data_IF_009821074585
#
_entry.id   IF_009821074585
#
_cell.length_a   1.000
_cell.length_b   1.000
_cell.length_c   1.000
_cell.angle_alpha   90.00
_cell.angle_beta   90.00
_cell.angle_gamma   90.00
#
_symmetry.space_group_name_H-M   'P 1'
#
loop_
_entity.id
_entity.type
_entity.pdbx_description
1 polymer ?
#
# COMPACT_ATOMS: atom_id res chain seq x y z
N UNK A 1 13.55 15.44 24.25
CA UNK A 1 12.10 16.11 24.44
C UNK A 1 11.74 16.71 23.45
N UNK A 2 10.73 16.09 22.45
CA UNK A 2 10.35 16.31 21.12
C UNK A 2 9.37 17.78 21.00
N UNK A 3 9.45 18.88 20.58
CA UNK A 3 8.57 20.08 20.71
C UNK A 3 8.19 19.95 19.47
N UNK A 4 6.53 19.30 18.61
CA UNK A 4 5.98 20.06 17.82
C UNK A 4 5.44 21.15 17.75
N UNK A 5 5.95 22.12 16.69
CA UNK A 5 5.37 23.15 16.83
C UNK A 5 4.40 23.54 15.39
N UNK A 6 3.24 23.09 15.99
CA UNK A 6 2.15 23.18 14.68
C UNK A 6 1.71 24.72 14.43
N UNK A 7 2.03 24.89 13.05
CA UNK A 7 1.33 26.26 12.89
C UNK A 7 0.10 25.91 11.88
N UNK A 8 -0.70 26.62 12.12
CA UNK A 8 -2.11 26.67 11.92
C UNK A 8 -2.46 27.37 10.59
N UNK A 9 -2.15 27.70 9.60
CA UNK A 9 -2.21 28.92 8.49
C UNK A 9 -3.75 28.49 7.38
N UNK A 10 -4.53 28.99 7.51
CA UNK A 10 -6.23 28.91 7.17
C UNK A 10 -6.02 29.45 5.37
N UNK A 11 -5.43 28.77 4.60
CA UNK A 11 -5.17 29.25 3.06
C UNK A 11 -6.56 29.25 2.23
N UNK A 12 -7.05 29.77 1.67
CA UNK A 12 -8.45 30.10 1.12
C UNK A 12 -8.30 29.63 -0.11
N UNK A 13 -7.54 28.85 -0.42
CA UNK A 13 -7.73 27.75 -1.79
C UNK A 13 -6.85 26.61 -2.43
N UNK A 14 -8.58 25.63 -1.53
CA UNK A 14 -9.08 24.26 -2.26
C UNK A 14 -7.72 23.04 -1.31
N UNK A 15 -7.28 23.22 0.12
CA UNK A 15 -7.14 22.04 0.75
C UNK A 15 -7.20 22.35 2.11
N UNK A 16 -7.89 21.68 3.22
CA UNK A 16 -8.14 22.49 4.64
C UNK A 16 -6.73 21.96 5.58
N UNK A 17 -5.43 21.70 5.55
CA UNK A 17 -4.55 21.42 6.02
C UNK A 17 -3.15 21.35 5.42
N UNK A 18 -2.56 21.74 5.25
CA UNK A 18 -0.79 22.11 5.07
C UNK A 18 -0.03 21.55 6.32
N UNK A 19 0.00 20.75 6.63
CA UNK A 19 1.05 19.86 7.89
C UNK A 19 2.39 20.29 7.20
N UNK A 20 2.99 21.30 7.48
CA UNK A 20 4.40 21.51 7.46
C UNK A 20 4.91 20.84 8.67
N UNK A 21 5.61 19.70 8.76
CA UNK A 21 6.24 19.36 9.35
C UNK A 21 8.18 19.95 9.68
N UNK A 22 8.31 21.14 9.81
CA UNK A 22 10.06 21.15 9.89
C UNK A 22 10.27 19.93 10.95
N UNK A 23 11.12 19.15 10.71
CA UNK A 23 11.70 18.16 11.63
C UNK A 23 13.29 18.71 11.66
N UNK A 24 13.75 19.29 12.21
CA UNK A 24 15.45 19.25 12.47
C UNK A 24 15.96 17.79 13.44
N UNK A 25 16.28 17.20 12.27
CA UNK A 25 17.22 15.80 13.07
C UNK A 25 18.24 15.95 14.01
N UNK A 26 18.04 15.34 15.06
CA UNK A 26 19.14 15.10 15.84
C UNK A 26 20.42 14.94 15.36
N UNK A 27 21.34 15.82 15.45
CA UNK A 27 22.55 16.22 14.91
C UNK A 27 23.39 15.02 14.71
N UNK A 28 23.34 14.03 15.26
CA UNK A 28 24.29 12.93 15.24
C UNK A 28 23.53 11.73 14.20
N UNK A 29 21.73 11.87 13.96
CA UNK A 29 21.60 10.75 12.89
C UNK A 29 21.72 11.37 11.57
N UNK A 30 21.72 12.75 11.49
CA UNK A 30 22.16 13.72 10.07
C UNK A 30 23.30 12.90 9.91
N UNK A 31 24.10 13.51 11.03
CA UNK A 31 25.37 12.65 10.85
C UNK A 31 26.36 11.48 10.75
N UNK A 32 25.02 10.85 10.88
CA UNK A 32 25.39 9.39 10.87
C UNK A 32 25.22 8.92 9.37
N UNK A 33 23.71 9.56 8.92
CA UNK A 33 23.49 9.30 7.14
C UNK A 33 24.84 9.79 6.54
N UNK A 34 25.31 11.25 6.45
CA UNK A 34 26.16 12.07 6.11
C UNK A 34 27.21 11.40 6.00
N UNK A 35 27.56 10.55 7.04
CA UNK A 35 29.33 9.80 7.47
C UNK A 35 29.17 8.27 6.37
N UNK A 36 27.86 7.54 6.69
CA UNK A 36 26.88 6.65 5.73
C UNK A 36 27.28 6.64 4.53
N UNK A 37 26.65 8.24 3.90
CA UNK A 37 26.89 8.11 2.47
C UNK A 37 28.70 8.58 2.02
N UNK A 38 29.11 9.67 3.10
CA UNK A 38 30.45 10.06 2.92
C UNK A 38 31.72 9.05 2.91
N UNK A 39 31.56 8.23 3.76
CA UNK A 39 32.46 7.03 4.14
C UNK A 39 32.53 5.94 2.89
N UNK A 40 31.03 5.94 2.23
CA UNK A 40 30.86 4.52 0.64
C UNK A 40 31.54 5.92 -0.12
N UNK A 41 31.47 6.98 -0.35
CA UNK A 41 31.79 7.66 -1.49
C UNK A 41 33.59 8.15 -1.47
N UNK A 42 34.22 7.90 -0.14
CA UNK A 42 35.31 8.05 0.05
C UNK A 42 36.20 7.10 -0.28
N UNK A 43 35.83 6.48 0.25
CA UNK A 43 36.64 4.52 0.16
C UNK A 43 36.71 4.11 -1.10
N UNK A 44 36.16 5.11 -2.33
CA UNK A 44 36.08 4.78 -3.73
C UNK A 44 36.72 5.43 -4.68
N UNK A 45 37.22 6.63 -4.33
CA UNK A 45 37.40 7.54 -4.75
C UNK A 45 39.17 8.43 -4.24
N UNK A 46 39.89 7.35 -4.27
CA UNK A 46 41.60 7.78 -4.44
C UNK A 46 41.77 7.88 -6.47
N UNK A 47 40.72 7.55 -7.14
CA UNK A 47 41.22 7.74 -8.87
C UNK A 47 39.87 8.07 -9.27
N UNK A 48 39.42 9.01 -9.63
CA UNK A 48 38.17 9.61 -10.50
C UNK A 48 38.00 8.96 -11.99
N UNK A 49 37.26 7.35 -12.18
CA UNK A 49 37.15 7.44 -13.71
C UNK A 49 35.73 7.26 -13.40
N UNK A 50 35.46 7.59 -14.82
CA UNK A 50 33.85 7.55 -15.43
C UNK A 50 32.91 6.40 -14.58
N UNK A 51 33.96 5.34 -14.97
CA UNK A 51 33.53 3.93 -14.02
C UNK A 51 32.87 4.00 -12.92
N UNK A 52 33.99 4.61 -12.47
CA UNK A 52 33.65 4.31 -10.60
C UNK A 52 32.26 5.37 -10.46
N UNK A 53 32.45 6.12 -11.42
CA UNK A 53 30.72 7.06 -10.95
C UNK A 53 29.88 6.41 -11.36
N UNK A 54 29.35 5.58 -12.14
CA UNK A 54 28.23 4.79 -12.74
C UNK A 54 28.12 3.15 -11.69
N UNK A 55 29.30 2.98 -11.20
CA UNK A 55 29.21 1.90 -10.18
C UNK A 55 28.97 2.90 -8.83
N UNK A 56 29.02 3.91 -8.40
CA UNK A 56 28.94 4.80 -7.13
C UNK A 56 27.17 5.05 -6.95
N UNK A 57 26.92 5.34 -8.25
CA UNK A 57 25.24 5.66 -8.41
C UNK A 57 24.21 4.14 -8.57
N UNK A 58 24.87 3.46 -9.19
CA UNK A 58 24.64 1.97 -9.05
C UNK A 58 24.06 1.62 -7.27
N UNK A 59 25.05 1.49 -6.46
CA UNK A 59 25.40 1.10 -5.18
C UNK A 59 24.44 2.11 -4.00
N UNK A 60 24.65 3.63 -4.52
CA UNK A 60 23.10 4.26 -3.88
C UNK A 60 21.74 4.35 -4.03
N UNK A 61 21.82 3.67 -5.85
CA UNK A 61 20.26 3.33 -5.93
C UNK A 61 19.79 1.92 -4.90
N UNK A 62 21.03 1.08 -5.36
CA UNK A 62 21.00 -0.19 -4.47
C UNK A 62 21.05 0.30 -2.84
N UNK A 63 21.07 0.95 -2.15
CA UNK A 63 21.41 1.23 -0.98
C UNK A 63 20.19 1.81 -0.16
N UNK A 64 19.13 2.54 -0.88
CA UNK A 64 17.98 3.20 -1.00
C UNK A 64 16.54 2.06 -1.39
N UNK A 65 17.09 1.63 -2.63
CA UNK A 65 16.35 0.16 -3.17
C UNK A 65 15.79 -0.76 -1.37
N UNK A 66 17.20 -0.93 -0.44
CA UNK A 66 17.48 -1.68 0.69
C UNK A 66 16.78 -1.08 1.56
N UNK A 67 16.60 0.26 2.17
CA UNK A 67 16.10 0.98 2.86
C UNK A 67 14.39 1.10 2.14
N UNK A 68 14.18 1.31 1.16
CA UNK A 68 12.25 1.21 0.91
C UNK A 68 12.04 0.22 1.09
N UNK A 69 12.74 -0.70 1.38
CA UNK A 69 12.00 -2.37 1.48
C UNK A 69 12.39 -2.94 2.91
N UNK A 70 12.77 -2.22 3.03
CA UNK A 70 13.07 -2.77 5.09
C UNK A 70 11.85 -2.52 5.76
N UNK A 71 10.99 -3.38 6.17
CA UNK A 71 9.51 -3.12 6.84
C UNK A 71 10.13 -2.38 8.15
N UNK A 72 11.61 -1.71 8.84
CA UNK A 72 11.88 -1.19 9.94
C UNK A 72 11.78 0.19 9.83
N UNK A 73 12.27 0.72 8.29
CA UNK A 73 12.71 1.54 8.00
C UNK A 73 11.48 2.80 8.45
N UNK A 74 11.75 3.85 9.34
CA UNK A 74 11.26 4.72 9.83
C UNK A 74 10.08 5.83 8.64
N UNK A 75 9.62 6.11 8.79
CA UNK A 75 8.37 6.84 7.68
C UNK A 75 9.28 8.10 7.30
N UNK A 76 9.67 9.12 8.05
CA UNK A 76 10.24 10.75 7.52
C UNK A 76 11.32 10.13 6.45
N UNK A 77 11.65 8.71 6.66
CA UNK A 77 13.26 8.38 5.64
C UNK A 77 12.82 8.03 4.51
N UNK A 78 11.61 7.04 4.77
CA UNK A 78 10.30 7.12 3.20
C UNK A 78 10.03 7.90 2.87
N UNK A 79 9.95 9.17 3.19
CA UNK A 79 9.39 10.43 3.03
C UNK A 79 10.10 11.39 1.90
N UNK A 80 11.27 11.43 2.90
CA UNK A 80 12.67 12.05 1.78
C UNK A 80 12.87 11.25 0.86
N UNK A 81 13.08 9.79 0.81
CA UNK A 81 12.91 9.31 -0.54
C UNK A 81 12.11 8.95 -1.71
N UNK A 82 10.43 9.57 -1.18
CA UNK A 82 9.49 9.72 -2.08
C UNK A 82 9.80 11.02 -2.65
N UNK A 83 10.37 12.37 -2.28
CA UNK A 83 10.42 13.78 -2.14
C UNK A 83 11.63 13.64 -3.50
N UNK A 84 12.64 12.46 -3.18
CA UNK A 84 14.04 12.94 -4.05
C UNK A 84 13.80 12.43 -5.54
N UNK A 85 13.05 12.39 -5.91
CA UNK A 85 12.00 12.28 -7.60
C UNK A 85 12.97 10.44 -7.73
N UNK A 86 12.19 9.79 -6.83
CA UNK A 86 12.83 8.12 -7.34
C UNK A 86 11.79 7.56 -7.68
N UNK A 87 11.28 7.91 -8.99
CA UNK A 87 10.25 6.72 -9.53
C UNK A 87 10.50 5.39 -9.98
N UNK A 88 11.73 4.82 -9.34
CA UNK A 88 12.30 3.55 -9.22
C UNK A 88 12.45 3.14 -7.83
N UNK A 89 11.76 4.17 -7.05
CA UNK A 89 11.87 3.29 -5.86
C UNK A 89 10.43 4.03 -5.26
N UNK A 90 9.66 4.52 -5.17
CA UNK A 90 8.16 4.36 -5.38
C UNK A 90 7.30 3.65 -5.35
N UNK A 91 6.75 2.50 -5.45
CA UNK A 91 6.73 1.36 -5.78
C UNK A 91 7.32 0.29 -3.96
N UNK A 92 8.26 0.41 -3.76
CA UNK A 92 9.10 -0.23 -2.56
C UNK A 92 8.57 0.81 -1.32
N UNK A 93 8.78 1.85 -1.53
CA UNK A 93 7.71 2.89 -0.86
C UNK A 93 6.74 2.57 -0.22
N UNK A 94 5.79 2.65 -1.27
CA UNK A 94 4.28 1.98 -1.61
C UNK A 94 4.05 0.84 -0.50
N UNK A 95 5.17 -0.12 -1.30
CA UNK A 95 5.01 -1.60 0.05
C UNK A 95 5.02 -1.63 1.25
N UNK A 96 5.71 -0.78 1.78
CA UNK A 96 6.33 -0.42 3.11
C UNK A 96 5.40 -0.33 4.23
N UNK A 97 5.17 -1.25 4.78
CA UNK A 97 4.34 -1.54 6.10
C UNK A 97 4.11 0.07 7.05
N UNK A 98 5.10 0.75 7.12
CA UNK A 98 5.27 2.17 7.54
C UNK A 98 5.44 3.22 6.67
N UNK A 99 5.03 3.36 5.91
CA UNK A 99 4.53 4.53 4.27
C UNK A 99 3.59 5.22 5.43
N UNK A 100 4.08 6.23 5.82
CA UNK A 100 2.92 7.36 6.20
C UNK A 100 1.76 7.50 5.39
N UNK A 101 0.60 7.94 5.78
CA UNK A 101 -0.45 8.48 4.99
C UNK A 101 -0.34 9.00 4.43
N UNK A 102 0.18 10.12 4.65
CA UNK A 102 0.38 11.51 3.24
C UNK A 102 1.65 11.39 2.44
N UNK A 103 2.49 10.13 2.57
CA UNK A 103 3.03 9.87 1.44
C UNK A 103 2.44 9.03 0.99
N UNK A 104 1.45 7.59 0.73
CA UNK A 104 0.60 6.95 0.04
C UNK A 104 -0.54 7.85 -0.55
N UNK A 105 -0.70 8.99 -0.04
CA UNK A 105 -1.53 10.18 -0.89
C UNK A 105 -1.13 10.54 -2.25
N UNK A 106 0.23 10.93 -1.83
CA UNK A 106 0.42 11.62 -3.05
C UNK A 106 1.33 10.16 -3.68
N UNK A 107 1.89 9.17 -3.28
CA UNK A 107 1.70 7.84 -4.37
C UNK A 107 0.64 7.55 -5.22
N UNK A 108 -0.81 7.23 -4.61
CA UNK A 108 -1.61 7.48 -5.02
C UNK A 108 -2.06 8.19 -6.61
N UNK A 109 -1.06 9.12 -7.04
CA UNK A 109 -1.75 9.88 -8.02
C UNK A 109 -0.28 9.50 -8.94
N UNK A 110 0.46 8.66 -8.61
CA UNK A 110 1.71 8.43 -9.56
C UNK A 110 1.61 7.67 -10.70
N UNK A 111 2.47 8.24 -11.45
CA UNK A 111 1.68 7.87 -13.18
C UNK A 111 2.41 5.90 -13.85
N UNK A 112 3.01 5.36 -12.73
CA UNK A 112 3.07 4.25 -12.67
C UNK A 112 1.93 3.78 -12.04
N UNK A 113 0.94 2.34 -12.99
CA UNK A 113 0.21 1.83 -12.08
C UNK A 113 0.82 0.77 -10.87
N UNK A 114 1.68 0.04 -10.64
CA UNK A 114 1.89 -0.82 -10.22
C UNK A 114 2.46 0.22 -8.94
N UNK A 115 2.81 1.88 -9.17
CA UNK A 115 3.09 1.74 -7.60
C UNK A 115 1.13 2.23 -7.33
N UNK A 116 0.76 2.56 -8.03
CA UNK A 116 -0.76 2.97 -7.52
C UNK A 116 -1.65 1.78 -7.06
N UNK A 117 -1.17 0.97 -7.93
CA UNK A 117 -0.92 -0.64 -6.86
C UNK A 117 -1.00 -0.70 -5.46
N UNK A 118 0.25 -0.60 -5.48
CA UNK A 118 1.12 -0.80 -4.24
C UNK A 118 0.52 -0.02 -3.23
N UNK A 119 -0.02 1.19 -3.34
CA UNK A 119 -0.73 2.00 -2.30
C UNK A 119 -2.28 1.26 -1.98
N UNK A 120 -2.90 0.80 -3.28
CA UNK A 120 -3.82 0.05 -3.16
C UNK A 120 -3.81 -1.39 -2.45
N UNK A 121 -3.14 -1.49 -1.90
CA UNK A 121 -2.54 -3.12 -1.24
C UNK A 121 -1.87 -2.95 0.27
N UNK A 122 -1.71 -1.18 0.45
CA UNK A 122 -1.22 -1.13 1.73
C UNK A 122 -2.36 -0.75 2.80
N UNK A 123 -1.62 -1.49 3.84
CA UNK A 123 -2.48 -1.62 4.93
C UNK A 123 -2.76 0.08 5.71
N UNK A 124 -1.79 0.85 5.64
CA UNK A 124 -1.87 1.87 5.97
C UNK A 124 -2.63 3.15 5.01
N UNK A 125 -2.86 2.72 3.94
CA UNK A 125 -3.67 3.39 3.27
C UNK A 125 -5.42 4.10 3.40
N UNK A 126 -5.51 4.99 3.59
CA UNK A 126 -6.55 5.93 4.53
C UNK A 126 -7.78 5.39 3.19
N UNK A 127 -8.76 5.04 3.64
CA UNK A 127 -10.17 4.80 3.31
C UNK A 127 -10.60 5.89 1.64
N UNK A 128 -10.17 7.28 1.88
CA UNK A 128 -10.61 8.33 1.42
C UNK A 128 -9.95 7.87 -0.02
N UNK A 129 -8.64 7.54 -0.20
CA UNK A 129 -7.45 7.42 -1.18
C UNK A 129 -8.00 6.18 -1.63
N UNK A 130 -8.33 5.18 -0.84
CA UNK A 130 -8.88 3.64 -1.51
C UNK A 130 -10.20 4.22 -2.21
N UNK A 131 -11.01 4.54 -1.58
CA UNK A 131 -12.42 5.04 -2.90
C UNK A 131 -11.83 5.94 -3.82
N UNK A 132 -11.11 6.51 -4.13
CA UNK A 132 -10.35 6.75 -5.28
C UNK A 132 -9.90 6.02 -6.63
N UNK A 133 -9.10 4.90 -5.65
CA UNK A 133 -8.67 3.75 -6.58
C UNK A 133 -9.27 2.81 -7.03
N UNK A 134 -10.32 3.18 -6.36
CA UNK A 134 -11.37 1.52 -6.69
C UNK A 134 -12.14 1.84 -8.30
N UNK A 135 -12.03 3.62 -8.58
CA UNK A 135 -11.93 3.92 -9.77
C UNK A 135 -11.09 4.06 -10.93
N UNK A 136 -9.92 2.96 -10.52
CA UNK A 136 -8.50 3.63 -11.13
C UNK A 136 -9.16 2.87 -12.22
N UNK A 137 -8.31 4.03 -13.32
CA UNK A 137 -7.97 3.77 -14.68
C UNK A 137 -7.64 2.31 -15.60
N UNK A 138 -6.38 1.92 -14.65
CA UNK A 138 -6.12 0.47 -14.93
C UNK A 138 -6.60 -0.47 -14.17
N UNK A 139 -6.46 -1.66 -14.96
CA UNK A 139 -7.05 -2.76 -14.46
C UNK A 139 -6.48 -3.07 -13.30
N UNK A 140 -4.72 -3.52 -12.98
CA UNK A 140 -4.38 -3.89 -11.86
C UNK A 140 -4.46 -3.66 -10.97
N UNK A 141 -4.40 -2.10 -11.21
CA UNK A 141 -5.32 -1.06 -9.86
C UNK A 141 -6.39 -1.83 -8.52
N UNK A 142 -7.42 -1.97 -10.23
CA UNK A 142 -8.79 -2.00 -9.22
C UNK A 142 -8.38 -4.06 -9.05
N UNK A 143 -8.04 -4.36 -9.48
CA UNK A 143 -7.79 -5.86 -9.68
C UNK A 143 -6.91 -6.34 -7.87
N UNK A 144 -5.80 -5.46 -7.37
CA UNK A 144 -4.82 -5.48 -6.17
C UNK A 144 -5.99 -5.07 -5.35
N UNK A 145 -6.88 -4.23 -5.02
CA UNK A 145 -8.00 -3.86 -4.36
C UNK A 145 -9.16 -5.20 -4.32
N UNK A 146 -9.03 -5.96 -5.47
CA UNK A 146 -10.11 -6.81 -5.53
C UNK A 146 -9.75 -7.98 -4.73
N UNK A 147 -8.39 -8.03 -4.50
CA UNK A 147 -7.94 -9.08 -3.68
C UNK A 147 -7.21 -9.05 -2.49
N UNK A 148 -7.88 -7.72 -2.15
CA UNK A 148 -7.54 -7.34 -0.66
C UNK A 148 -8.69 -7.52 0.14
N UNK A 149 -8.36 -8.68 1.56
CA UNK A 149 -9.48 -9.40 1.63
C UNK A 149 -9.70 -7.98 3.14
N UNK A 150 -8.94 -7.06 3.46
CA UNK A 150 -9.34 -6.14 4.21
C UNK A 150 -9.95 -4.89 3.97
N UNK A 151 -9.97 -4.96 2.60
CA UNK A 151 -10.48 -3.97 2.09
C UNK A 151 -12.45 -3.90 2.34
N UNK A 152 -12.96 -2.70 2.95
CA UNK A 152 -14.36 -2.41 2.98
C UNK A 152 -15.37 -3.19 2.16
N UNK A 153 -15.98 -3.71 2.57
CA UNK A 153 -17.16 -4.82 1.71
C UNK A 153 -17.80 -3.71 0.55
N UNK A 154 -18.15 -2.61 1.38
CA UNK A 154 -19.34 -1.12 -0.41
C UNK A 154 -18.12 -1.40 -1.13
N UNK A 155 -16.47 -1.33 -1.17
CA UNK A 155 -15.41 -0.97 -2.04
C UNK A 155 -15.47 -2.37 -2.89
N UNK A 156 -15.23 -3.42 -2.11
CA UNK A 156 -15.29 -4.99 -2.83
C UNK A 156 -17.08 -5.25 -3.60
N UNK A 157 -17.83 -4.62 -3.14
CA UNK A 157 -19.03 -4.68 -3.75
C UNK A 157 -19.18 -3.55 -5.01
N UNK A 158 -18.41 -2.70 -5.14
CA UNK A 158 -18.59 -1.70 -6.45
C UNK A 158 -17.15 -2.44 -7.06
N UNK A 159 -16.30 -3.00 -6.92
CA UNK A 159 -15.41 -3.89 -7.88
C UNK A 159 -16.16 -5.24 -8.19
N UNK A 160 -17.00 -5.67 -7.57
CA UNK A 160 -17.73 -6.88 -7.82
C UNK A 160 -19.30 -6.84 -9.14
N UNK A 161 -18.80 -5.09 -9.41
CA UNK A 161 -19.86 -4.88 -10.87
C UNK A 161 -18.54 -4.28 -11.94
N UNK A 162 -17.54 -4.00 -11.62
CA UNK A 162 -16.94 -3.55 -12.16
C UNK A 162 -16.84 -4.49 -13.89
N UNK A 163 -16.55 -2.99 -15.15
CA UNK A 163 -16.78 -3.73 -15.86
C UNK A 163 -15.52 -4.50 -16.67
N UNK A 164 -14.45 -4.90 -16.00
CA UNK A 164 -13.66 -6.03 -16.32
C UNK A 164 -13.94 -7.09 -15.70
N UNK A 165 -14.37 -8.39 -16.31
CA UNK A 165 -14.86 -9.24 -15.88
C UNK A 165 -14.18 -10.19 -14.78
N UNK A 166 -12.39 -9.93 -14.86
CA UNK A 166 -11.78 -10.94 -14.07
C UNK A 166 -11.61 -10.01 -12.69
N UNK A 167 -11.87 -8.57 -12.37
CA UNK A 167 -11.57 -7.77 -11.51
C UNK A 167 -12.91 -8.28 -10.72
N UNK A 168 -14.33 -8.15 -11.49
CA UNK A 168 -15.41 -8.33 -10.90
C UNK A 168 -15.79 -9.76 -10.21
N UNK A 169 -14.66 -11.19 -11.33
CA UNK A 169 -15.00 -12.49 -10.39
C UNK A 169 -13.97 -11.98 -9.58
N UNK A 170 -12.94 -11.66 -9.35
CA UNK A 170 -12.41 -11.45 -8.01
C UNK A 170 -12.60 -10.96 -6.85
N UNK A 171 -13.27 -9.59 -7.13
CA UNK A 171 -14.35 -9.27 -6.27
C UNK A 171 -15.16 -10.22 -5.52
N UNK A 172 -15.91 -10.51 -5.97
CA UNK A 172 -16.96 -11.73 -5.71
C UNK A 172 -16.40 -12.90 -5.08
N UNK A 173 -15.27 -13.34 -5.46
CA UNK A 173 -14.56 -14.22 -4.68
C UNK A 173 -13.91 -14.32 -3.11
N UNK A 174 -13.13 -12.73 -2.98
CA UNK A 174 -12.63 -12.16 -2.20
C UNK A 174 -14.28 -12.19 -0.94
N UNK A 175 -15.11 -11.20 -1.51
CA UNK A 175 -16.68 -11.26 -0.90
C UNK A 175 -17.23 -12.52 -0.30
N UNK A 176 -17.28 -13.69 -0.75
CA UNK A 176 -17.62 -14.73 -0.77
C UNK A 176 -16.88 -15.29 1.03
N UNK A 177 -15.79 -15.02 0.58
CA UNK A 177 -14.64 -15.43 1.84
C UNK A 177 -14.67 -15.19 3.22
N UNK A 178 -14.96 -13.34 2.76
CA UNK A 178 -14.93 -12.68 4.47
C UNK A 178 -16.28 -12.67 4.59
N UNK A 179 -17.64 -12.64 4.01
CA UNK A 179 -18.63 -12.75 4.12
C UNK A 179 -19.68 -13.58 3.58
N UNK A 180 -19.75 -14.91 3.72
CA UNK A 180 -19.82 -16.23 2.53
C UNK A 180 -22.00 -15.82 2.95
N UNK A 181 -22.55 -16.10 1.82
CA UNK A 181 -24.09 -15.86 1.92
C UNK A 181 -24.61 -16.79 2.57
N UNK A 182 -25.27 -16.41 3.51
CA UNK A 182 -26.01 -16.83 4.47
C UNK A 182 -26.35 -18.48 4.35
N UNK A 183 -26.68 -19.08 2.84
CA UNK A 183 -27.01 -20.14 2.82
C UNK A 183 -26.34 -21.58 3.23
N UNK A 184 -25.34 -21.44 3.95
CA UNK A 184 -24.64 -22.78 4.48
C UNK A 184 -25.38 -23.09 5.68
N UNK A 185 -26.40 -22.07 6.78
CA UNK A 185 -27.04 -22.73 7.47
C UNK A 185 -28.82 -22.97 7.64
N UNK A 186 -29.02 -23.92 5.74
CA UNK A 186 -30.44 -24.68 6.27
C UNK A 186 -30.37 -25.68 7.37
N UNK A 187 -30.87 -25.92 8.16
CA UNK A 187 -30.30 -26.78 8.79
C UNK A 187 -30.96 -28.59 8.03
N UNK A 188 -30.66 -29.55 7.96
CA UNK A 188 -30.84 -31.01 6.87
C UNK A 188 -32.01 -31.34 7.60
N UNK A 189 -32.86 -30.73 7.71
CA UNK A 189 -34.18 -31.61 8.44
C UNK A 189 -35.15 -31.94 7.60
N UNK A 190 -34.87 -31.42 5.99
CA UNK A 190 -35.60 -32.44 4.97
C UNK A 190 -35.23 -33.96 4.40
N UNK A 191 -34.07 -34.13 5.33
CA UNK A 191 -33.66 -35.50 5.11
C UNK A 191 -34.28 -36.50 5.96
N UNK A 192 -34.51 -36.27 6.85
CA UNK A 192 -34.49 -36.92 8.20
C UNK A 192 -36.01 -37.32 8.14
N UNK A 193 -37.22 -36.55 7.44
CA UNK A 193 -38.66 -36.61 7.21
C UNK A 193 -38.54 -37.51 6.12
N UNK A 194 -37.89 -37.66 5.46
CA UNK A 194 -37.93 -38.52 3.86
C UNK A 194 -37.84 -39.65 4.07
N UNK A 195 -37.00 -40.02 5.08
CA UNK A 195 -36.31 -41.27 5.65
C UNK A 195 -37.33 -42.05 6.63
N UNK A 196 -37.93 -41.19 7.23
CA UNK A 196 -39.05 -41.83 8.36
C UNK A 196 -40.32 -41.98 7.74
N UNK A 197 -40.81 -41.64 6.39
CA UNK A 197 -42.08 -41.74 5.52
C UNK A 197 -41.60 -42.97 4.73
N UNK A 198 -40.45 -43.06 4.33
CA UNK A 198 -39.60 -44.78 3.46
C UNK A 198 -39.70 -45.64 4.63
N UNK A 199 -39.43 -45.17 6.02
CA UNK A 199 -39.53 -46.45 6.81
C UNK A 199 -40.61 -47.11 7.01
N UNK A 200 -41.93 -46.09 7.40
CA UNK A 200 -43.15 -46.61 7.71
C UNK A 200 -43.69 -47.67 6.76
N UNK A 201 -43.05 -46.99 5.50
CA UNK A 201 -43.98 -47.43 3.74
C UNK A 201 -43.35 -48.58 3.97
N UNK A 202 -42.28 -48.98 4.28
CA UNK A 202 -41.58 -50.59 4.21
C UNK A 202 -41.85 -51.50 5.02
N UNK A 203 -42.23 -51.11 5.99
CA UNK A 203 -42.70 -52.05 7.20
C UNK A 203 -44.62 -51.90 7.52
N UNK A 204 -45.29 -51.53 6.40
CA UNK A 204 -46.52 -52.55 6.70
C UNK A 204 -47.16 -52.76 5.32
#
# INVERSE_FOLDING_TARGET
MHSVILHSERNSDNFPYTYLLEWEWPEHIEMLLRRLIWARLVELTEDTDETAVAESDHLAAKVCWLIAKSPETHPAVLDVLASVDSNVFAERIAENPKAAPSTLARLACHESPSVRAAVAENENTPAEILSILVNDSHVDVRFAMAENHNLDKELLHALAEDENCYVAHRARRTLNRIAPPVLARMPLQRTQRANETLRKVALG
#
